data_IF_252165355726
#
_entry.id   IF_252165355726
#
_cell.length_a   1.000
_cell.length_b   1.000
_cell.length_c   1.000
_cell.angle_alpha   90.00
_cell.angle_beta   90.00
_cell.angle_gamma   90.00
#
_symmetry.space_group_name_H-M   'P 1'
#
loop_
_entity.id
_entity.type
_entity.pdbx_description
1 polymer ?
#
# COMPACT_ATOMS: atom_id res chain seq x y z
N UNK A 1 13.20 4.80 9.98
CA UNK A 1 11.75 3.93 9.21
C UNK A 1 10.47 5.39 8.55
N UNK A 2 10.50 6.45 9.11
CA UNK A 2 9.62 7.13 9.00
C UNK A 2 9.01 7.93 7.28
N UNK A 3 10.33 7.83 6.60
CA UNK A 3 10.32 8.16 5.09
C UNK A 3 9.70 7.26 4.40
N UNK A 4 10.50 5.86 4.83
CA UNK A 4 9.86 4.72 4.06
C UNK A 4 8.49 4.26 4.29
N UNK A 5 7.75 4.63 5.35
CA UNK A 5 6.66 4.53 5.58
C UNK A 5 5.44 5.45 5.13
N UNK A 6 5.83 6.75 5.19
CA UNK A 6 5.50 8.54 4.72
C UNK A 6 5.41 8.41 3.18
N UNK A 7 6.23 7.67 2.25
CA UNK A 7 6.61 8.28 1.27
C UNK A 7 6.83 7.19 0.00
N UNK A 8 7.45 6.95 0.69
CA UNK A 8 8.49 5.67 -0.40
C UNK A 8 6.72 4.19 -0.92
N UNK A 9 6.52 4.16 0.25
CA UNK A 9 5.52 2.99 -0.11
C UNK A 9 4.33 3.33 -0.92
N UNK A 10 3.33 4.56 0.03
CA UNK A 10 2.17 4.82 -0.86
C UNK A 10 2.87 5.40 -2.03
N UNK A 11 3.80 6.24 -2.48
CA UNK A 11 4.43 6.44 -3.87
C UNK A 11 4.42 4.98 -4.52
N UNK A 12 5.06 3.99 -4.21
CA UNK A 12 5.27 3.08 -5.52
C UNK A 12 3.62 2.30 -5.65
N UNK A 13 2.67 2.04 -4.77
CA UNK A 13 1.23 2.30 -5.00
C UNK A 13 0.79 2.91 -6.23
N UNK A 14 1.06 4.48 -5.77
CA UNK A 14 0.31 5.47 -6.60
C UNK A 14 0.95 5.51 -8.06
N UNK A 15 2.24 4.83 -8.29
CA UNK A 15 3.31 4.86 -9.34
C UNK A 15 2.45 4.01 -10.40
N UNK A 16 2.42 2.88 -9.87
CA UNK A 16 1.65 1.40 -10.36
C UNK A 16 0.46 1.71 -10.77
N UNK A 17 -0.06 2.34 -9.96
CA UNK A 17 -1.55 2.42 -10.23
C UNK A 17 -1.99 3.27 -11.43
N UNK A 18 -1.19 5.05 -11.64
CA UNK A 18 -1.06 5.07 -12.51
C UNK A 18 -0.63 5.33 -13.78
N UNK A 19 0.51 4.28 -13.94
CA UNK A 19 1.34 4.07 -14.91
C UNK A 19 0.72 2.69 -15.68
N UNK A 20 0.06 2.23 -15.55
CA UNK A 20 -0.66 1.08 -15.84
C UNK A 20 0.61 -0.20 -16.35
N UNK A 21 1.86 0.06 -16.18
CA UNK A 21 2.90 -0.58 -16.35
C UNK A 21 2.30 -2.43 -16.67
N UNK A 22 3.23 -3.03 -18.00
CA UNK A 22 3.04 -4.19 -18.23
C UNK A 22 4.20 -4.96 -16.72
N UNK A 23 3.43 -6.08 -16.79
CA UNK A 23 4.02 -6.76 -15.33
C UNK A 23 3.93 -5.94 -13.88
N UNK A 24 2.86 -5.35 -13.60
CA UNK A 24 2.71 -4.61 -12.60
C UNK A 24 2.87 -5.28 -11.37
N UNK A 25 2.79 -6.72 -11.16
CA UNK A 25 3.22 -7.46 -9.48
C UNK A 25 4.48 -7.30 -9.56
N UNK A 26 5.40 -7.35 -10.76
CA UNK A 26 7.02 -7.83 -10.46
C UNK A 26 6.97 -6.33 -9.96
N UNK A 27 7.15 -5.48 -10.97
CA UNK A 27 7.27 -3.81 -10.40
C UNK A 27 6.84 -3.60 -8.69
N UNK A 28 5.26 -4.20 -8.86
CA UNK A 28 5.24 -4.03 -6.67
C UNK A 28 6.51 -4.27 -6.22
N UNK A 29 6.47 -6.06 -6.93
CA UNK A 29 7.28 -6.42 -6.23
C UNK A 29 9.22 -6.07 -5.58
N UNK A 30 9.18 -5.23 -6.58
CA UNK A 30 10.92 -4.59 -6.53
C UNK A 30 10.70 -3.50 -6.01
N UNK A 31 9.89 -2.29 -6.20
CA UNK A 31 9.38 -1.54 -5.29
C UNK A 31 9.21 -1.53 -3.96
N UNK A 32 8.12 -2.17 -3.60
CA UNK A 32 7.94 -2.64 -2.47
C UNK A 32 9.59 -3.03 -1.63
N UNK A 33 9.95 -3.85 -1.80
CA UNK A 33 11.25 -4.95 -1.26
C UNK A 33 12.25 -4.09 -1.34
N UNK A 34 12.80 -2.28 -2.08
CA UNK A 34 13.50 -1.70 -2.06
C UNK A 34 12.87 -0.36 -0.32
N UNK A 35 11.80 -0.57 -0.32
CA UNK A 35 11.13 0.17 0.58
C UNK A 35 11.22 -0.81 1.74
N UNK A 36 11.37 -1.61 1.82
CA UNK A 36 11.16 -2.60 2.78
C UNK A 36 12.99 -2.75 3.88
N UNK A 37 14.01 -2.81 2.63
CA UNK A 37 15.07 -2.57 3.34
C UNK A 37 15.27 -1.02 3.62
N UNK A 38 14.64 0.01 2.71
CA UNK A 38 14.96 1.33 4.01
C UNK A 38 14.12 1.49 4.66
N UNK A 39 13.25 0.40 5.48
CA UNK A 39 12.36 0.21 6.47
C UNK A 39 13.46 -0.34 7.36
N UNK A 40 13.78 -1.57 7.31
CA UNK A 40 14.59 -1.85 8.32
C UNK A 40 16.04 -1.44 8.68
N UNK A 41 16.44 -0.91 7.38
CA UNK A 41 18.02 0.08 7.46
C UNK A 41 17.30 0.95 8.92
N UNK A 42 16.31 2.03 8.60
CA UNK A 42 15.86 2.90 9.38
C UNK A 42 15.22 2.18 10.79
N UNK A 43 14.93 1.16 10.75
CA UNK A 43 14.57 0.61 12.19
C UNK A 43 15.99 0.37 13.00
N UNK A 44 16.59 -0.18 12.39
CA UNK A 44 18.45 -1.06 12.80
C UNK A 44 19.02 0.41 13.79
N UNK A 45 19.22 1.22 13.00
CA UNK A 45 19.61 2.65 13.12
C UNK A 45 18.77 3.61 14.55
N UNK A 46 17.09 3.23 14.37
CA UNK A 46 16.76 3.95 15.64
C UNK A 46 16.75 2.71 16.54
N UNK A 47 16.93 2.00 16.57
CA UNK A 47 17.20 0.67 17.58
C UNK A 47 18.69 0.76 18.11
N UNK A 48 19.63 1.21 17.66
CA UNK A 48 20.56 1.30 17.60
C UNK A 48 20.82 2.39 18.63
N UNK A 49 20.00 4.19 18.12
CA UNK A 49 19.99 4.87 18.85
C UNK A 49 19.19 5.03 19.98
N UNK A 50 18.31 3.87 20.31
CA UNK A 50 17.56 3.51 21.96
C UNK A 50 18.32 3.14 22.72
N UNK A 51 19.51 2.27 21.93
CA UNK A 51 20.29 1.71 23.05
C UNK A 51 21.26 2.54 23.71
N UNK A 52 21.72 3.56 22.76
CA UNK A 52 22.24 4.90 23.62
C UNK A 52 21.79 5.37 24.78
N UNK A 53 20.27 5.82 24.26
CA UNK A 53 19.36 6.69 25.29
C UNK A 53 18.87 5.99 26.23
N UNK A 54 18.96 4.79 26.71
CA UNK A 54 17.69 4.16 27.71
C UNK A 54 16.50 4.53 27.35
N UNK A 55 15.75 4.79 25.75
CA UNK A 55 14.54 4.63 25.58
C UNK A 55 14.06 3.39 25.78
N UNK A 56 14.34 2.18 25.60
CA UNK A 56 14.08 0.82 25.27
C UNK A 56 12.09 0.67 25.47
N UNK A 57 11.80 1.02 26.26
CA UNK A 57 10.71 0.82 26.91
C UNK A 57 9.48 1.79 26.56
N UNK A 58 10.01 2.50 25.43
CA UNK A 58 8.87 3.83 24.65
C UNK A 58 8.34 2.91 23.75
N UNK A 59 6.73 3.57 23.88
CA UNK A 59 5.77 2.86 23.32
C UNK A 59 6.32 2.94 21.74
N UNK A 60 6.44 4.33 21.06
CA UNK A 60 7.34 4.19 19.93
C UNK A 60 8.24 3.13 19.66
N UNK A 61 8.76 2.73 20.33
CA UNK A 61 10.30 1.49 19.90
C UNK A 61 9.28 0.14 19.53
N UNK A 62 8.20 -0.13 21.12
CA UNK A 62 7.88 -1.54 20.54
C UNK A 62 6.89 -1.68 19.40
N UNK A 63 6.06 -0.43 19.16
CA UNK A 63 4.88 -0.05 18.06
C UNK A 63 5.82 -0.60 16.09
N UNK A 64 6.81 0.63 16.64
CA UNK A 64 8.50 0.40 15.18
C UNK A 64 8.45 -1.12 15.28
N UNK A 65 9.07 -1.90 16.40
CA UNK A 65 8.71 -3.29 16.33
C UNK A 65 7.91 -4.21 15.59
N UNK A 66 6.57 -3.88 15.88
CA UNK A 66 5.35 -4.88 15.29
C UNK A 66 5.30 -4.64 14.11
N UNK A 67 5.24 -3.04 14.08
CA UNK A 67 5.24 -2.49 12.44
C UNK A 67 6.12 -3.00 11.74
N UNK A 68 7.52 -3.47 11.76
CA UNK A 68 8.71 -3.39 11.51
C UNK A 68 8.48 -5.09 10.67
N UNK A 69 7.90 -6.05 11.88
CA UNK A 69 7.50 -7.05 11.89
C UNK A 69 6.20 -7.89 10.77
N UNK A 70 5.32 -6.67 10.70
CA UNK A 70 4.20 -7.16 10.63
C UNK A 70 4.64 -7.04 8.79
N UNK A 71 5.50 -5.61 8.22
CA UNK A 71 5.87 -5.70 7.07
C UNK A 71 6.61 -6.53 6.33
N UNK A 72 7.57 -7.10 7.38
CA UNK A 72 8.12 -8.52 6.54
C UNK A 72 7.34 -9.72 5.86
N UNK A 73 6.37 -9.77 7.22
CA UNK A 73 5.10 -10.57 6.66
C UNK A 73 3.90 -10.20 5.35
N UNK A 74 4.15 -8.97 5.07
CA UNK A 74 3.27 -8.31 4.13
C UNK A 74 3.68 -9.02 3.01
N UNK A 75 5.20 -9.26 2.27
CA UNK A 75 5.71 -9.33 0.80
C UNK A 75 5.19 -11.24 0.93
N UNK A 76 5.12 -12.29 2.29
CA UNK A 76 5.11 -13.79 1.85
C UNK A 76 3.79 -13.95 1.48
N UNK A 77 2.90 -13.09 2.65
CA UNK A 77 1.14 -12.93 2.44
C UNK A 77 0.91 -12.49 1.00
N UNK A 78 1.27 -11.64 0.23
CA UNK A 78 1.22 -10.90 -1.28
C UNK A 78 1.54 -12.18 -1.74
N UNK A 79 2.74 -12.74 -2.00
CA UNK A 79 3.37 -13.69 -2.77
C UNK A 79 2.27 -14.86 -3.00
N UNK A 80 1.83 -14.96 -1.57
CA UNK A 80 0.54 -16.51 -1.48
C UNK A 80 -0.45 -16.18 -2.13
N UNK A 81 -1.12 -15.27 -1.96
CA UNK A 81 -2.59 -14.25 -2.72
C UNK A 81 -2.15 -14.44 -4.43
N UNK A 82 -1.31 -14.10 -4.44
CA UNK A 82 -0.85 -13.86 -6.13
C UNK A 82 -0.70 -14.85 -6.92
N UNK A 83 0.32 -16.13 -6.04
CA UNK A 83 -0.06 -17.83 -6.88
C UNK A 83 -1.79 -18.02 -6.99
N UNK A 84 -2.10 -18.48 -5.86
CA UNK A 84 -3.28 -18.75 -5.39
C UNK A 84 -4.74 -18.23 -6.20
N UNK A 85 -4.36 -16.85 -6.51
CA UNK A 85 -5.75 -16.29 -7.60
C UNK A 85 -5.59 -16.80 -8.74
N UNK A 86 -3.99 -16.70 -9.43
CA UNK A 86 -4.14 -17.52 -10.75
C UNK A 86 -4.70 -19.27 -11.10
N UNK A 87 -5.16 -19.50 -9.72
CA UNK A 87 -5.02 -21.34 -9.96
C UNK A 87 -6.61 -21.36 -9.73
N UNK A 88 -7.46 -20.39 -8.64
CA UNK A 88 -8.54 -21.09 -8.37
C UNK A 88 -9.90 -20.25 -8.50
N UNK A 89 -9.68 -18.79 -8.94
CA UNK A 89 -10.90 -17.87 -9.38
C UNK A 89 -11.56 -17.13 -8.29
N UNK A 90 -11.36 -17.64 -7.21
CA UNK A 90 -12.02 -17.73 -5.71
C UNK A 90 -11.56 -16.19 -5.12
N UNK A 91 -12.57 -15.50 -4.61
CA UNK A 91 -12.18 -13.97 -3.48
C UNK A 91 -11.00 -14.74 -1.78
N UNK A 92 -9.99 -14.99 -2.37
CA UNK A 92 -9.20 -15.11 -1.01
C UNK A 92 -9.35 -14.46 -0.02
N UNK A 93 -9.22 -14.99 0.82
CA UNK A 93 -9.31 -13.69 2.31
C UNK A 93 -7.60 -13.34 1.94
N UNK A 94 -7.01 -14.11 1.89
CA UNK A 94 -5.19 -13.27 1.63
C UNK A 94 -5.44 -11.99 1.26
N UNK A 95 -6.35 -11.95 0.01
CA UNK A 95 -6.36 -10.34 -1.07
C UNK A 95 -6.76 -9.67 0.01
N UNK A 96 -7.78 -9.67 1.02
CA UNK A 96 -8.32 -8.40 2.17
C UNK A 96 -7.25 -7.92 2.91
N UNK A 97 -6.93 -9.24 3.22
CA UNK A 97 -5.68 -9.38 3.98
C UNK A 97 -4.53 -8.50 4.28
N UNK A 98 -3.81 -8.65 3.39
CA UNK A 98 -2.87 -8.26 2.30
C UNK A 98 -3.21 -6.64 1.91
N UNK A 99 -4.47 -6.44 1.22
CA UNK A 99 -4.82 -5.02 1.00
C UNK A 99 -5.11 -3.93 2.16
N UNK A 100 -6.17 -4.15 3.15
CA UNK A 100 -6.50 -3.51 3.97
C UNK A 100 -4.89 -3.59 5.32
N UNK A 101 -4.60 -4.83 5.19
CA UNK A 101 -3.30 -5.02 6.41
C UNK A 101 -2.26 -3.76 6.03
N UNK A 102 -1.99 -3.67 4.97
CA UNK A 102 -1.24 -2.78 3.97
C UNK A 102 -1.53 -1.23 4.40
N UNK A 103 -2.48 -1.06 4.41
CA UNK A 103 -3.22 0.74 4.17
C UNK A 103 -2.62 1.21 6.36
N UNK A 104 -3.63 -0.24 6.86
CA UNK A 104 -3.55 0.00 8.76
C UNK A 104 -1.94 -0.29 8.61
N UNK A 105 -1.08 -0.79 8.23
CA UNK A 105 0.57 -0.18 8.64
C UNK A 105 0.77 0.86 8.31
N UNK A 106 1.10 1.32 7.08
CA UNK A 106 1.11 2.48 6.54
C UNK A 106 0.66 3.92 7.64
N UNK A 107 -0.53 3.56 7.86
CA UNK A 107 -0.98 5.02 8.88
C UNK A 107 -0.70 4.43 10.03
N UNK A 108 0.00 3.55 10.78
CA UNK A 108 0.43 2.91 12.22
C UNK A 108 1.78 3.61 11.83
N UNK A 109 2.36 3.71 10.62
CA UNK A 109 4.06 3.43 10.80
C UNK A 109 3.93 4.84 10.50
N UNK A 110 3.08 6.00 10.42
CA UNK A 110 2.65 7.34 9.86
C UNK A 110 2.83 7.54 11.34
N UNK A 111 2.20 7.12 12.08
CA UNK A 111 1.70 7.50 13.89
C UNK A 111 3.37 7.20 14.35
N UNK A 112 3.51 6.01 13.98
CA UNK A 112 5.16 6.33 14.72
C UNK A 112 6.42 6.83 14.35
N UNK A 113 6.11 7.30 13.00
CA UNK A 113 7.52 8.04 12.47
C UNK A 113 7.05 9.56 13.17
N UNK A 114 5.36 9.85 13.47
CA UNK A 114 5.50 11.39 14.34
C UNK A 114 6.11 11.26 15.76
N UNK A 115 5.63 9.97 16.48
CA UNK A 115 5.68 9.69 17.72
C UNK A 115 7.16 9.64 18.40
N UNK A 116 7.97 9.05 16.93
CA UNK A 116 9.34 9.09 16.84
C UNK A 116 10.22 10.19 16.65
N UNK A 117 9.64 11.39 16.22
CA UNK A 117 10.06 12.63 16.12
C UNK A 117 10.19 13.76 17.28
N UNK A 118 8.88 13.39 17.72
CA UNK A 118 8.51 14.14 19.34
C UNK A 118 9.18 13.86 20.15
N UNK A 119 9.90 12.21 20.43
CA UNK A 119 10.62 11.27 21.52
C UNK A 119 12.09 11.85 21.42
N UNK A 120 12.59 12.38 19.71
CA UNK A 120 13.67 12.57 19.72
C UNK A 120 14.06 14.40 19.64
N UNK A 121 12.79 14.72 20.37
CA UNK A 121 12.91 16.06 20.36
C UNK A 121 13.54 16.87 19.06
N UNK A 122 13.16 16.73 18.05
CA UNK A 122 13.56 17.09 16.78
C UNK A 122 12.71 18.67 16.89
N UNK A 123 13.66 18.96 15.88
CA UNK A 123 13.28 20.56 15.64
C UNK A 123 11.96 20.74 14.89
N UNK A 124 10.95 22.34 15.55
CA UNK A 124 9.30 22.49 14.95
C UNK A 124 9.59 22.30 13.88
N UNK A 125 10.62 22.69 12.79
CA UNK A 125 10.89 22.73 11.32
C UNK A 125 10.61 21.65 10.78
N UNK A 126 11.68 20.04 11.43
CA UNK A 126 11.46 18.66 11.02
C UNK A 126 10.20 18.12 11.10
N UNK A 127 9.35 18.60 12.48
CA UNK A 127 8.01 17.82 12.85
C UNK A 127 6.73 18.46 11.69
N UNK A 128 6.75 20.20 11.37
CA UNK A 128 5.98 20.46 10.61
C UNK A 128 6.01 20.06 8.95
N UNK A 129 7.64 19.57 8.53
CA UNK A 129 8.27 19.50 7.05
C UNK A 129 7.48 17.76 7.01
N UNK A 130 7.71 16.83 8.23
CA UNK A 130 7.15 15.75 8.53
C UNK A 130 5.55 15.42 8.14
N UNK A 131 4.84 16.31 8.73
CA UNK A 131 3.38 16.66 9.13
C UNK A 131 2.94 16.69 7.67
N UNK A 132 3.22 18.08 7.20
CA UNK A 132 3.44 18.18 5.16
C UNK A 132 3.46 17.68 4.59
N UNK A 133 4.72 16.54 4.73
CA UNK A 133 4.76 15.13 3.55
C UNK A 133 4.03 14.28 3.64
N UNK A 134 3.71 13.74 4.78
CA UNK A 134 2.50 12.80 4.85
C UNK A 134 1.09 13.38 4.71
N UNK A 135 0.89 14.45 5.34
CA UNK A 135 -0.26 14.75 4.50
C UNK A 135 -0.50 15.44 3.07
N UNK A 136 0.49 15.36 2.30
CA UNK A 136 0.00 15.62 0.48
C UNK A 136 0.27 14.18 0.13
N UNK A 137 1.27 13.40 0.73
CA UNK A 137 0.88 11.99 0.21
C UNK A 137 -0.56 10.93 0.57
N UNK A 138 -1.03 11.26 1.85
CA UNK A 138 -2.09 11.11 2.29
C UNK A 138 -3.19 11.58 1.78
N UNK A 139 -3.03 12.76 1.14
CA UNK A 139 -4.48 13.43 0.14
C UNK A 139 -4.57 12.81 -0.87
N UNK A 140 -3.34 12.74 -1.88
CA UNK A 140 -3.19 12.32 -3.19
C UNK A 140 -3.26 10.80 -2.98
N UNK A 141 -3.30 10.19 -1.87
CA UNK A 141 -3.94 8.46 -1.98
C UNK A 141 -5.15 8.55 -1.81
N UNK A 142 -5.64 9.49 -1.14
CA UNK A 142 -7.07 9.38 -0.34
C UNK A 142 -7.98 9.70 -2.20
N UNK A 143 -7.54 10.66 -2.62
CA UNK A 143 -7.83 11.07 -3.50
C UNK A 143 -8.05 10.32 -5.14
N UNK A 144 -7.41 9.26 -5.40
CA UNK A 144 -7.07 8.24 -6.10
C UNK A 144 -8.10 7.27 -5.73
N UNK A 145 -7.89 7.00 -4.60
CA UNK A 145 -8.57 5.63 -3.72
C UNK A 145 -10.81 5.96 -4.03
N UNK A 146 -10.86 7.65 -3.88
CA UNK A 146 -12.13 7.96 -4.21
C UNK A 146 -12.50 8.30 -5.75
N UNK A 147 -11.55 8.85 -6.10
CA UNK A 147 -11.83 8.46 -8.10
C UNK A 147 -12.15 7.39 -8.33
N UNK A 148 -11.52 5.95 -7.67
CA UNK A 148 -11.89 4.62 -7.98
C UNK A 148 -13.17 3.78 -7.88
N UNK A 149 -13.46 4.55 -6.96
CA UNK A 149 -14.52 4.38 -6.17
C UNK A 149 -16.35 4.72 -6.68
N UNK A 150 -15.86 6.04 -7.46
CA UNK A 150 -16.67 7.43 -8.39
C UNK A 150 -16.66 6.63 -10.26
N UNK A 151 -16.26 5.59 -10.34
CA UNK A 151 -16.00 4.75 -11.39
C UNK A 151 -17.43 4.08 -11.59
N UNK A 152 -18.79 4.44 -12.37
CA UNK A 152 -19.53 3.56 -12.52
C UNK A 152 -18.98 2.49 -13.34
N UNK A 153 -19.48 1.21 -13.04
CA UNK A 153 -18.73 0.22 -14.01
C UNK A 153 -19.52 0.74 -15.41
N UNK A 154 -18.69 0.23 -16.32
CA UNK A 154 -18.95 0.24 -17.96
C UNK A 154 -19.83 -0.69 -18.07
N UNK A 155 -20.92 -0.70 -17.38
CA UNK A 155 -21.75 -1.96 -17.29
C UNK A 155 -23.03 -1.83 -16.94
N UNK A 156 -23.81 -0.44 -17.72
CA UNK A 156 -24.93 -0.22 -18.20
C UNK A 156 -24.55 0.05 -19.48
N UNK A 157 -24.11 0.29 -20.33
CA UNK A 157 -23.45 0.08 -21.62
C UNK A 157 -23.81 -1.34 -22.10
N UNK A 158 -23.87 -1.83 -21.55
CA UNK A 158 -24.70 -3.37 -22.21
C UNK A 158 -25.89 -3.42 -22.26
N UNK A 159 -26.88 -2.45 -22.32
CA UNK A 159 -28.19 -2.32 -22.55
C UNK A 159 -28.43 -2.58 -24.32
N UNK A 160 -27.58 -3.43 -24.83
CA UNK A 160 -28.31 -3.67 -25.72
C UNK A 160 -29.73 -4.59 -25.27
N UNK A 161 -31.16 -4.09 -25.75
CA UNK A 161 -31.93 -4.86 -25.49
C UNK A 161 -32.24 -5.21 -27.07
N UNK A 162 -31.51 -6.74 -27.11
CA UNK A 162 -32.85 -7.17 -28.12
C UNK A 162 -32.46 -6.57 -30.20
N UNK A 163 -31.07 -7.44 -30.19
CA UNK A 163 -30.34 -7.68 -31.67
C UNK A 163 -30.93 -8.98 -31.97
N UNK A 164 -31.57 -9.14 -33.32
CA UNK A 164 -32.52 -10.60 -32.99
C UNK A 164 -31.44 -12.27 -33.10
N UNK A 165 -31.90 -12.64 -32.71
CA UNK A 165 -31.60 -14.24 -32.78
C UNK A 165 -32.27 -14.69 -34.05
N UNK A 166 -32.07 -14.46 -35.14
CA UNK A 166 -32.14 -16.16 -36.26
C UNK A 166 -31.02 -16.16 -37.51
N UNK A 167 -30.60 -17.19 -37.50
CA UNK A 167 -29.87 -17.58 -38.99
C UNK A 167 -31.07 -18.35 -39.37
N UNK A 168 -31.22 -18.04 -40.90
CA UNK A 168 -32.02 -18.81 -41.29
C UNK A 168 -31.75 -18.44 -42.97
N UNK A 169 -31.11 -19.62 -43.34
CA UNK A 169 -30.60 -20.37 -44.73
C UNK A 169 -32.13 -20.37 -45.69
N UNK A 170 -32.70 -19.77 -46.58
CA UNK A 170 -33.73 -19.69 -47.28
C UNK A 170 -33.65 -18.69 -48.52
N UNK A 171 -33.58 -19.62 -49.54
CA UNK A 171 -33.68 -19.32 -51.21
C UNK A 171 -34.84 -18.42 -51.83
N UNK A 172 -35.20 -17.91 -52.55
CA UNK A 172 -36.33 -17.54 -53.60
C UNK A 172 -36.74 -16.31 -53.53
N UNK A 173 -37.26 -15.77 -54.31
CA UNK A 173 -37.49 -15.41 -55.98
C UNK A 173 -36.78 -14.00 -56.12
#
# INVERSE_FOLDING_TARGET
MSIAVSLWFPLGVLLLRLLKVKNTVLWHAIWQGIGLVLLLVGFGLGSWLSSKTNHNGDTHIILGIVISVLFLFMPAIGWFHHRHFSARGNTDYKRHIHVWGGRVLLLLGVINGGTGLSLSKAPTSGMIAYGILTAVVGIGYGYIWFRKGRQPGFERVKARPNGPFEMESGTKA
#
